data_IF_213739571717
#
_entry.id   IF_213739571717
#
_cell.length_a   1.000
_cell.length_b   1.000
_cell.length_c   1.000
_cell.angle_alpha   90.00
_cell.angle_beta   90.00
_cell.angle_gamma   90.00
#
_symmetry.space_group_name_H-M   'P 1'
#
loop_
_entity.id
_entity.type
_entity.pdbx_description
1 polymer ?
#
# COMPACT_ATOMS: atom_id res chain seq x y z
N UNK A 1 -62.72 -41.63 46.61
CA UNK A 1 -62.40 -40.05 46.87
C UNK A 1 -60.42 -40.45 47.49
N UNK A 2 -59.90 -41.46 47.77
CA UNK A 2 -58.59 -41.74 48.02
C UNK A 2 -57.54 -42.67 46.90
N UNK A 3 -58.52 -43.28 45.70
CA UNK A 3 -57.92 -43.86 44.91
C UNK A 3 -57.73 -42.81 43.71
N UNK A 4 -58.35 -41.88 43.18
CA UNK A 4 -58.32 -40.60 42.14
C UNK A 4 -57.15 -39.93 42.59
N UNK A 5 -56.64 -39.47 43.43
CA UNK A 5 -55.10 -38.84 44.02
C UNK A 5 -53.81 -39.53 43.68
N UNK A 6 -54.28 -40.85 43.81
CA UNK A 6 -52.94 -41.28 43.80
C UNK A 6 -52.90 -41.62 41.90
N UNK A 7 -53.37 -41.45 40.99
CA UNK A 7 -53.12 -41.48 39.61
C UNK A 7 -52.74 -39.63 39.24
N UNK A 8 -52.96 -38.95 40.00
CA UNK A 8 -52.64 -37.76 39.89
C UNK A 8 -51.34 -37.37 39.77
N UNK A 9 -50.89 -37.96 41.32
CA UNK A 9 -49.60 -37.99 41.78
C UNK A 9 -48.27 -38.83 40.94
N UNK A 10 -48.75 -39.85 40.05
CA UNK A 10 -48.26 -40.68 39.39
C UNK A 10 -47.83 -39.92 37.69
N UNK A 11 -48.81 -39.54 37.21
CA UNK A 11 -48.20 -38.60 36.11
C UNK A 11 -47.28 -37.12 35.84
N UNK A 12 -47.59 -36.73 37.39
CA UNK A 12 -46.27 -35.13 37.71
C UNK A 12 -45.27 -35.73 38.04
N UNK A 13 -44.58 -37.02 38.39
CA UNK A 13 -43.14 -37.92 38.87
C UNK A 13 -42.47 -38.05 37.10
N UNK A 14 -43.19 -38.14 36.32
CA UNK A 14 -42.46 -39.06 34.74
C UNK A 14 -42.26 -37.33 34.14
N UNK A 15 -42.35 -36.64 34.06
CA UNK A 15 -42.51 -35.48 33.63
C UNK A 15 -41.03 -34.61 33.62
N UNK A 16 -40.61 -35.16 34.45
CA UNK A 16 -38.92 -34.32 34.92
C UNK A 16 -38.08 -35.01 34.58
N UNK A 17 -37.51 -35.14 33.34
CA UNK A 17 -35.83 -36.14 33.15
C UNK A 17 -35.58 -35.90 31.75
N UNK A 18 -36.18 -35.20 31.04
CA UNK A 18 -35.60 -34.73 29.75
C UNK A 18 -35.18 -33.22 29.57
N UNK A 19 -34.51 -32.93 31.02
CA UNK A 19 -33.51 -31.61 30.60
C UNK A 19 -31.95 -32.16 29.88
N UNK A 20 -32.39 -32.15 28.55
CA UNK A 20 -31.39 -32.48 28.17
C UNK A 20 -30.04 -31.57 28.36
N UNK A 21 -28.87 -32.45 28.57
CA UNK A 21 -27.63 -31.85 28.97
C UNK A 21 -27.19 -30.98 27.76
N UNK A 22 -27.55 -29.88 27.11
CA UNK A 22 -26.92 -29.31 26.35
C UNK A 22 -26.04 -28.67 26.52
N UNK A 23 -24.41 -29.03 26.20
CA UNK A 23 -23.46 -28.22 26.42
C UNK A 23 -23.33 -27.33 26.17
N UNK A 24 -23.52 -26.32 26.30
CA UNK A 24 -23.16 -24.67 26.04
C UNK A 24 -21.40 -24.74 25.40
N UNK A 25 -21.40 -25.51 24.27
CA UNK A 25 -19.77 -25.37 23.97
C UNK A 25 -19.69 -23.71 24.09
N UNK A 26 -19.41 -23.04 24.95
CA UNK A 26 -18.64 -22.03 25.22
C UNK A 26 -17.70 -22.31 23.78
N UNK A 27 -18.03 -21.55 23.16
CA UNK A 27 -17.31 -21.06 21.89
C UNK A 27 -16.07 -20.31 22.30
N UNK A 28 -15.16 -21.55 22.32
CA UNK A 28 -13.15 -20.46 22.56
C UNK A 28 -13.63 -19.04 21.69
N UNK A 29 -12.88 -18.19 22.22
CA UNK A 29 -12.72 -16.96 21.95
C UNK A 29 -11.87 -17.16 20.64
N UNK A 30 -12.43 -16.78 19.54
CA UNK A 30 -11.01 -17.12 18.17
C UNK A 30 -9.62 -16.33 18.67
N UNK A 31 -8.85 -17.24 18.07
CA UNK A 31 -7.27 -16.64 18.61
C UNK A 31 -6.94 -15.68 17.54
N UNK A 32 -6.45 -15.59 17.71
CA UNK A 32 -5.86 -13.94 16.89
C UNK A 32 -4.42 -13.71 16.75
N UNK A 33 -4.55 -13.41 15.51
CA UNK A 33 -2.86 -12.62 15.05
C UNK A 33 -3.06 -11.22 14.91
N UNK A 34 -2.01 -10.48 15.73
CA UNK A 34 -2.37 -8.90 15.44
C UNK A 34 -0.91 -8.91 14.03
N UNK A 35 -1.27 -7.79 13.66
CA UNK A 35 -0.64 -6.76 12.76
C UNK A 35 -0.73 -5.64 13.31
N UNK A 36 0.72 -5.40 13.36
CA UNK A 36 1.02 -3.87 13.49
C UNK A 36 0.97 -3.11 12.46
N UNK A 37 0.63 -1.49 12.41
CA UNK A 37 0.44 -0.76 11.40
C UNK A 37 0.60 0.71 12.08
N UNK A 38 1.96 1.29 11.84
CA UNK A 38 1.74 2.94 11.75
C UNK A 38 1.62 3.13 10.50
N UNK A 39 0.87 4.15 10.60
CA UNK A 39 0.31 4.95 9.57
C UNK A 39 0.14 5.99 9.20
N UNK A 40 -0.12 6.82 8.23
CA UNK A 40 -0.45 8.40 8.60
C UNK A 40 -2.08 8.39 8.05
N UNK A 41 -2.54 9.01 9.30
CA UNK A 41 -4.06 9.52 9.05
C UNK A 41 -4.30 10.53 9.18
N UNK A 42 -2.77 11.66 9.67
CA UNK A 42 -3.02 12.74 9.65
C UNK A 42 -1.50 13.19 8.87
N UNK A 43 -1.35 14.48 8.20
CA UNK A 43 -0.26 14.94 7.80
C UNK A 43 -0.33 15.06 6.26
N UNK A 44 0.95 14.86 5.64
CA UNK A 44 0.97 15.42 3.77
C UNK A 44 1.01 13.44 3.15
N UNK A 45 1.24 12.97 4.08
CA UNK A 45 1.07 11.56 3.21
C UNK A 45 -0.49 10.99 3.95
N UNK A 46 -1.22 11.55 4.50
CA UNK A 46 -2.45 10.82 5.29
C UNK A 46 -3.32 10.33 3.85
N UNK A 47 -3.52 11.10 2.59
CA UNK A 47 -4.40 10.69 2.00
C UNK A 47 -3.89 9.33 1.09
N UNK A 48 -2.57 9.01 0.78
CA UNK A 48 -2.15 7.90 0.26
C UNK A 48 -2.66 6.70 1.56
N UNK A 49 -2.10 7.27 2.56
CA UNK A 49 -1.72 6.38 4.11
C UNK A 49 -3.41 6.05 4.18
N UNK A 50 -4.66 6.45 3.67
CA UNK A 50 -6.02 5.97 3.60
C UNK A 50 -6.16 5.14 2.55
N UNK A 51 -5.77 5.26 1.58
CA UNK A 51 -5.39 4.30 0.22
C UNK A 51 -4.80 2.61 0.95
N UNK A 52 -4.10 2.66 1.70
CA UNK A 52 -3.00 1.46 2.32
C UNK A 52 -4.51 1.23 3.58
N UNK A 53 -4.62 1.53 4.43
CA UNK A 53 -5.51 1.13 5.19
C UNK A 53 -6.91 0.99 4.67
N UNK A 54 -7.22 1.21 3.41
CA UNK A 54 -8.29 0.84 3.33
C UNK A 54 -8.39 -0.92 2.82
N UNK A 55 -7.39 -1.02 2.40
CA UNK A 55 -6.58 -1.51 1.27
C UNK A 55 -6.25 -3.30 2.21
N UNK A 56 -5.94 -2.72 3.12
CA UNK A 56 -6.32 -3.75 4.91
C UNK A 56 -6.66 -4.00 5.38
N UNK A 57 -7.81 -3.30 5.54
CA UNK A 57 -9.16 -3.64 6.44
C UNK A 57 -10.00 -4.28 5.49
N UNK A 58 -10.38 -4.41 4.53
CA UNK A 58 -10.44 -5.00 3.43
C UNK A 58 -9.73 -6.40 3.08
N UNK A 59 -8.86 -6.91 3.07
CA UNK A 59 -8.04 -8.00 3.12
C UNK A 59 -7.97 -8.18 4.30
N UNK A 60 -7.94 -7.81 5.21
CA UNK A 60 -8.54 -8.56 6.67
C UNK A 60 -9.43 -9.69 6.90
N UNK A 61 -10.44 -8.17 6.59
CA UNK A 61 -12.32 -8.89 6.50
C UNK A 61 -12.34 -9.80 5.51
N UNK A 62 -11.88 -9.67 4.12
CA UNK A 62 -12.28 -11.14 3.53
C UNK A 62 -11.20 -12.08 4.28
N UNK A 63 -10.30 -12.14 4.55
CA UNK A 63 -9.43 -13.36 5.02
C UNK A 63 -10.66 -14.29 6.62
N UNK A 64 -10.65 -13.25 7.29
CA UNK A 64 -11.13 -13.75 8.25
C UNK A 64 -12.72 -14.31 8.13
N UNK A 65 -13.84 -13.78 7.10
CA UNK A 65 -15.18 -13.82 6.28
C UNK A 65 -14.76 -15.35 5.82
N UNK A 66 -13.43 -15.63 4.96
CA UNK A 66 -12.94 -16.80 4.80
C UNK A 66 -12.53 -18.06 5.13
N UNK A 67 -12.66 -17.91 6.60
CA UNK A 67 -12.52 -18.41 8.35
C UNK A 67 -11.14 -18.51 8.60
N UNK A 68 -10.40 -17.08 8.37
CA UNK A 68 -8.97 -17.18 9.48
C UNK A 68 -7.83 -17.87 8.54
N UNK A 69 -6.81 -17.84 9.23
CA UNK A 69 -5.69 -18.46 8.83
C UNK A 69 -5.55 -19.91 9.59
N UNK A 70 -5.37 -20.89 8.60
CA UNK A 70 -4.65 -21.94 9.74
C UNK A 70 -3.53 -22.36 9.85
N UNK A 71 -3.59 -22.21 11.26
CA UNK A 71 -2.36 -22.51 12.13
C UNK A 71 -2.19 -23.97 13.41
N UNK A 72 -1.10 -24.62 12.53
CA UNK A 72 -0.76 -26.42 13.38
C UNK A 72 -2.21 -26.84 14.27
N UNK A 73 -3.19 -26.77 12.95
CA UNK A 73 -4.55 -27.19 13.45
C UNK A 73 -5.29 -26.30 14.23
N UNK A 74 -5.24 -25.18 14.15
CA UNK A 74 -5.85 -24.28 14.89
C UNK A 74 -6.18 -23.21 14.05
N UNK A 75 -7.05 -21.77 14.14
CA UNK A 75 -7.86 -21.32 12.82
C UNK A 75 -7.52 -19.99 13.98
N UNK A 76 -7.17 -18.89 13.46
CA UNK A 76 -6.69 -17.48 13.68
C UNK A 76 -7.83 -16.75 12.97
N UNK A 77 -8.01 -15.64 13.60
CA UNK A 77 -8.95 -14.01 12.99
C UNK A 77 -8.00 -13.16 13.21
N UNK A 78 -7.16 -12.31 11.98
CA UNK A 78 -6.55 -11.32 11.66
C UNK A 78 -6.94 -9.98 12.76
N UNK A 79 -6.13 -9.53 12.88
CA UNK A 79 -6.64 -7.56 13.36
C UNK A 79 -5.17 -7.06 13.05
N UNK A 80 -5.14 -5.87 12.91
CA UNK A 80 -4.73 -4.60 12.51
C UNK A 80 -4.56 -3.68 13.74
N UNK A 81 -3.63 -3.97 14.53
CA UNK A 81 -3.06 -2.53 15.47
C UNK A 81 -2.63 -1.43 14.87
N UNK A 82 -3.66 -0.44 14.82
CA UNK A 82 -3.16 1.29 14.41
C UNK A 82 -2.64 1.81 14.94
N UNK A 83 -1.50 3.13 14.36
CA UNK A 83 -1.25 4.32 15.12
C UNK A 83 -1.21 5.39 13.88
N UNK A 84 -1.31 6.31 14.12
CA UNK A 84 -1.31 7.42 13.46
C UNK A 84 0.33 8.16 13.88
N UNK A 85 0.56 7.80 12.69
CA UNK A 85 2.22 8.68 12.46
C UNK A 85 2.69 9.99 12.18
N UNK A 86 1.41 10.75 12.09
CA UNK A 86 1.33 12.01 11.42
C UNK A 86 2.26 12.31 10.63
N UNK A 87 2.63 11.79 9.58
CA UNK A 87 3.27 12.00 8.37
C UNK A 87 4.63 12.17 9.20
N UNK A 88 4.89 11.47 10.27
CA UNK A 88 6.43 11.74 11.03
C UNK A 88 7.14 10.83 10.91
N UNK A 89 8.70 10.07 9.95
CA UNK A 89 9.38 9.16 10.51
C UNK A 89 9.85 8.88 11.58
N UNK A 90 9.82 9.66 12.66
CA UNK A 90 10.58 9.48 14.24
C UNK A 90 9.80 9.24 14.89
N UNK A 91 8.01 9.36 14.78
CA UNK A 91 7.41 9.35 15.35
C UNK A 91 6.71 8.05 14.88
N UNK A 92 6.85 7.59 13.57
CA UNK A 92 6.36 6.62 13.36
C UNK A 92 7.35 4.97 13.82
N UNK A 93 8.41 5.37 13.42
CA UNK A 93 9.22 4.61 14.32
C UNK A 93 9.43 4.32 15.90
N UNK A 94 9.18 5.01 16.54
CA UNK A 94 8.21 5.12 18.06
C UNK A 94 7.43 4.28 18.39
N UNK A 95 6.38 4.70 17.48
CA UNK A 95 5.07 3.60 17.35
C UNK A 95 5.14 2.68 16.69
N UNK A 96 6.05 1.78 15.92
CA UNK A 96 6.92 0.56 15.47
C UNK A 96 7.42 -0.35 16.56
N UNK A 97 8.16 0.51 17.48
CA UNK A 97 8.00 0.19 18.83
C UNK A 97 6.98 -0.81 19.59
N UNK A 98 6.55 0.73 19.89
CA UNK A 98 5.38 0.62 20.73
C UNK A 98 4.75 -0.65 20.67
N UNK A 99 4.65 -0.74 19.42
CA UNK A 99 3.42 -2.07 18.42
C UNK A 99 4.01 -3.14 18.92
N UNK A 100 5.34 -3.88 18.86
CA UNK A 100 6.08 -4.97 19.20
C UNK A 100 6.25 -4.82 20.62
N UNK A 101 6.80 -4.47 21.35
CA UNK A 101 6.73 -3.84 22.97
C UNK A 101 6.00 -3.95 23.82
N UNK A 102 4.51 -3.08 23.46
CA UNK A 102 3.97 -2.83 24.21
C UNK A 102 2.20 -3.62 23.82
N UNK A 103 2.29 -3.43 22.51
CA UNK A 103 1.28 -4.00 22.31
C UNK A 103 0.85 -5.47 21.65
N UNK A 104 2.42 -6.10 21.53
CA UNK A 104 2.67 -7.48 21.28
C UNK A 104 2.37 -8.30 20.08
N UNK A 105 2.35 -7.23 18.76
CA UNK A 105 1.83 -8.06 17.41
C UNK A 105 2.49 -8.73 16.99
N UNK A 106 2.27 -9.57 15.99
CA UNK A 106 2.82 -10.83 15.87
C UNK A 106 3.99 -10.38 14.27
N UNK A 107 3.34 -9.61 13.65
CA UNK A 107 3.85 -8.76 12.68
C UNK A 107 3.61 -7.69 12.24
N UNK A 108 4.30 -7.25 11.39
CA UNK A 108 4.43 -5.29 10.69
C UNK A 108 3.71 -5.21 9.26
N UNK A 109 2.47 -4.71 9.15
CA UNK A 109 2.36 -3.58 7.92
C UNK A 109 3.18 -2.54 7.98
N UNK A 110 3.60 -2.08 6.55
CA UNK A 110 4.59 -1.07 6.53
C UNK A 110 3.72 0.23 6.41
N UNK A 111 3.69 1.51 6.31
CA UNK A 111 3.46 2.67 6.33
C UNK A 111 3.67 2.68 4.93
N UNK A 112 2.99 4.43 4.55
CA UNK A 112 3.71 5.35 3.60
C UNK A 112 4.34 6.12 4.08
N UNK A 113 5.33 6.56 3.07
CA UNK A 113 6.07 6.71 2.03
C UNK A 113 7.70 6.15 2.31
N UNK A 114 8.75 6.13 1.50
CA UNK A 114 9.88 5.94 1.82
C UNK A 114 10.81 6.21 2.85
N UNK A 115 10.54 7.86 2.72
CA UNK A 115 11.00 8.49 4.21
C UNK A 115 10.76 8.12 5.38
N UNK A 116 9.32 7.35 5.91
CA UNK A 116 8.96 6.70 7.33
C UNK A 116 9.22 5.34 6.86
N UNK A 117 8.43 4.33 6.16
CA UNK A 117 9.51 2.99 6.05
C UNK A 117 11.09 2.90 6.00
N UNK A 118 12.12 3.64 5.80
CA UNK A 118 13.24 3.69 6.14
C UNK A 118 13.51 3.40 7.89
N UNK A 119 12.84 4.42 8.41
CA UNK A 119 13.58 3.66 9.82
C UNK A 119 12.38 2.83 10.40
N UNK A 120 11.41 2.86 9.96
CA UNK A 120 10.15 1.55 10.85
C UNK A 120 11.06 0.46 10.03
N UNK A 121 12.17 0.04 8.90
CA UNK A 121 13.06 -0.75 8.87
C UNK A 121 13.90 -1.55 9.65
N UNK A 122 14.28 -0.58 10.20
CA UNK A 122 15.34 -0.12 10.94
C UNK A 122 15.34 -0.93 12.22
N UNK A 123 13.67 -0.71 12.90
CA UNK A 123 13.00 -1.41 14.19
C UNK A 123 12.40 -2.56 13.81
N UNK A 124 11.87 -2.63 13.20
CA UNK A 124 11.25 -4.09 12.58
C UNK A 124 12.85 -5.15 12.17
N UNK A 125 13.67 -4.52 11.72
CA UNK A 125 15.15 -5.42 11.52
C UNK A 125 15.41 -6.10 12.99
N UNK A 126 15.94 -4.97 14.04
CA UNK A 126 16.25 -4.76 15.43
C UNK A 126 15.44 -5.96 16.64
N UNK A 127 14.57 -5.88 15.96
CA UNK A 127 13.27 -6.48 16.91
C UNK A 127 13.27 -8.21 16.23
N UNK A 128 13.56 -8.04 15.00
CA UNK A 128 13.13 -9.65 14.25
C UNK A 128 11.91 -9.32 14.07
N UNK A 129 11.03 -8.99 13.54
CA UNK A 129 9.74 -8.75 13.31
C UNK A 129 9.61 -8.89 11.84
N UNK A 130 8.93 -9.70 11.07
CA UNK A 130 8.73 -9.37 9.71
C UNK A 130 7.33 -7.87 10.04
N UNK A 131 8.34 -7.65 8.84
CA UNK A 131 7.37 -6.69 7.84
C UNK A 131 7.53 -6.57 6.55
N UNK A 132 6.27 -6.48 5.81
CA UNK A 132 5.42 -6.60 4.60
C UNK A 132 5.05 -5.25 4.09
N UNK A 133 5.89 -4.43 3.57
CA UNK A 133 5.45 -3.21 3.05
C UNK A 133 5.48 -2.97 1.82
N UNK A 134 3.93 -1.68 1.33
CA UNK A 134 3.82 -1.86 0.05
C UNK A 134 3.98 -0.67 -0.50
N UNK A 135 4.45 0.65 0.65
CA UNK A 135 4.26 1.78 0.56
C UNK A 135 5.51 2.73 0.05
N UNK A 136 6.93 1.93 0.15
CA UNK A 136 8.32 2.15 0.29
C UNK A 136 9.19 1.91 -0.56
N UNK A 137 9.75 2.61 -1.90
CA UNK A 137 10.19 1.58 -2.55
C UNK A 137 11.96 2.52 -2.66
N UNK A 138 12.00 3.18 -2.43
CA UNK A 138 13.73 2.97 -2.26
C UNK A 138 14.39 2.02 -1.73
N UNK A 139 15.69 1.91 -2.68
CA UNK A 139 16.43 1.19 -2.28
C UNK A 139 17.47 1.10 -1.24
N UNK A 140 17.07 2.19 -0.20
CA UNK A 140 17.74 2.47 0.83
C UNK A 140 17.38 1.81 1.93
N UNK A 141 15.93 1.10 1.38
CA UNK A 141 15.20 0.22 2.79
C UNK A 141 15.82 -1.05 2.79
N UNK A 142 16.09 -2.04 1.52
CA UNK A 142 16.57 -2.90 1.13
C UNK A 142 18.13 -3.09 1.03
N UNK A 143 18.97 -1.53 0.57
CA UNK A 143 20.57 -1.99 0.31
C UNK A 143 20.78 -2.12 1.71
N UNK A 144 20.41 -2.31 3.29
CA UNK A 144 21.34 -2.14 4.13
C UNK A 144 21.70 -3.86 4.61
N UNK A 145 21.00 -5.05 3.76
CA UNK A 145 21.06 -6.48 4.29
C UNK A 145 20.00 -6.75 5.04
N UNK A 146 19.11 -6.04 5.01
CA UNK A 146 17.77 -6.28 6.40
C UNK A 146 17.06 -7.49 5.88
N UNK A 147 16.74 -8.45 6.53
CA UNK A 147 16.07 -9.95 6.96
C UNK A 147 14.97 -9.84 6.49
N UNK A 148 14.61 -9.00 8.04
CA UNK A 148 13.00 -9.00 8.13
C UNK A 148 12.06 -8.05 7.27
N UNK A 149 12.30 -7.54 6.20
CA UNK A 149 11.95 -6.50 5.03
C UNK A 149 11.64 -7.02 4.15
N UNK A 150 10.63 -6.77 3.74
CA UNK A 150 9.60 -7.37 2.07
C UNK A 150 9.10 -6.16 1.65
N UNK A 151 9.40 -5.59 0.53
CA UNK A 151 8.81 -4.66 -0.60
C UNK A 151 7.35 -5.73 -1.28
N UNK A 152 6.19 -4.80 -1.58
CA UNK A 152 5.35 -5.30 -2.63
C UNK A 152 5.40 -4.30 -3.73
N UNK A 153 6.44 -3.18 -4.09
CA UNK A 153 6.61 -2.27 -5.12
C UNK A 153 7.91 -2.34 -5.67
N UNK A 154 8.13 -2.17 -7.23
CA UNK A 154 9.12 -2.19 -7.54
C UNK A 154 10.13 -1.09 -7.32
N UNK A 155 11.41 -1.41 -7.13
CA UNK A 155 12.56 -0.73 -6.66
C UNK A 155 12.55 0.63 -7.61
N UNK A 156 12.47 1.96 -6.88
CA UNK A 156 12.09 3.42 -7.09
C UNK A 156 13.17 3.63 -8.29
N UNK A 157 14.63 3.33 -8.37
CA UNK A 157 15.00 3.46 -9.50
C UNK A 157 14.90 3.19 -10.89
N UNK A 158 14.13 2.21 -10.56
CA UNK A 158 13.12 1.77 -12.38
C UNK A 158 11.92 2.12 -12.55
N UNK A 159 11.51 2.83 -11.98
CA UNK A 159 10.03 3.78 -12.33
C UNK A 159 9.63 3.98 -13.82
N UNK A 160 11.11 4.80 -13.77
CA UNK A 160 10.75 5.36 -15.60
C UNK A 160 11.21 4.64 -16.89
N UNK A 161 11.95 3.12 -16.49
CA UNK A 161 12.65 2.58 -17.18
C UNK A 161 11.42 2.10 -18.07
N UNK A 162 10.32 1.43 -17.66
CA UNK A 162 9.09 1.33 -18.97
C UNK A 162 8.69 2.53 -19.99
N UNK A 163 8.78 3.76 -19.06
CA UNK A 163 8.73 4.98 -20.13
C UNK A 163 9.88 5.61 -20.63
N UNK A 164 10.65 5.21 -20.35
CA UNK A 164 12.16 5.01 -21.35
C UNK A 164 12.33 4.12 -22.44
N UNK A 165 11.11 3.35 -22.19
CA UNK A 165 11.01 1.95 -23.01
C UNK A 165 10.25 2.49 -24.22
N UNK A 166 9.04 2.81 -23.70
CA UNK A 166 7.94 3.16 -24.30
C UNK A 166 8.58 3.98 -25.49
N UNK A 167 8.80 5.39 -25.16
CA UNK A 167 9.22 6.87 -25.71
C UNK A 167 10.17 6.00 -27.19
N UNK A 168 11.26 5.24 -26.91
CA UNK A 168 12.08 4.57 -28.27
C UNK A 168 10.65 4.03 -29.23
N UNK A 169 9.52 4.04 -28.77
CA UNK A 169 8.20 3.43 -29.69
C UNK A 169 7.37 4.92 -31.17
N UNK A 170 8.16 5.92 -30.12
CA UNK A 170 7.76 7.34 -31.18
C UNK A 170 8.40 7.66 -31.91
N UNK A 171 7.46 8.15 -32.74
CA UNK A 171 8.15 8.36 -34.02
C UNK A 171 7.95 10.35 -34.78
N UNK A 172 8.78 11.01 -34.32
CA UNK A 172 10.12 11.01 -33.90
C UNK A 172 10.47 10.47 -32.76
N UNK A 173 11.31 9.81 -32.29
CA UNK A 173 11.76 9.43 -30.67
C UNK A 173 12.17 10.33 -30.09
N UNK A 174 11.87 11.08 -28.80
CA UNK A 174 12.39 11.93 -28.25
C UNK A 174 13.78 11.92 -27.69
N UNK A 175 14.61 13.00 -27.81
CA UNK A 175 16.08 13.28 -27.62
C UNK A 175 15.94 13.77 -26.37
N UNK A 176 15.72 14.98 -26.00
CA UNK A 176 15.53 15.41 -24.58
C UNK A 176 14.53 15.31 -23.42
N UNK A 177 15.06 14.97 -22.09
CA UNK A 177 14.31 15.33 -21.22
C UNK A 177 15.21 15.85 -19.97
N UNK A 178 13.84 16.75 -19.65
CA UNK A 178 14.07 17.04 -18.39
C UNK A 178 13.47 16.01 -17.07
N UNK A 179 14.38 15.86 -15.99
CA UNK A 179 13.69 15.01 -14.83
C UNK A 179 13.64 16.12 -13.86
N UNK A 180 12.83 16.43 -13.06
CA UNK A 180 12.41 16.99 -11.52
C UNK A 180 12.31 16.12 -10.70
N UNK A 181 12.40 16.26 -9.66
CA UNK A 181 12.66 15.17 -8.17
C UNK A 181 12.29 16.38 -7.06
N UNK A 182 11.58 15.25 -6.39
CA UNK A 182 11.22 16.56 -4.80
C UNK A 182 12.83 15.91 -4.00
N UNK A 183 13.26 16.56 -2.86
CA UNK A 183 14.00 16.37 -1.60
C UNK A 183 13.58 15.34 -0.81
N UNK A 184 12.98 14.12 -1.53
CA UNK A 184 12.62 13.20 -0.31
C UNK A 184 13.19 11.84 -0.64
N UNK A 185 13.25 10.67 0.18
CA UNK A 185 13.90 9.50 0.10
C UNK A 185 13.66 8.70 -1.20
N UNK A 186 12.17 8.62 -1.61
CA UNK A 186 11.79 7.74 -2.80
C UNK A 186 12.11 8.56 -3.96
N UNK A 187 11.89 10.36 -4.61
CA UNK A 187 11.90 11.00 -5.49
C UNK A 187 13.52 10.87 -6.15
N UNK A 188 14.39 11.65 -4.80
CA UNK A 188 15.87 10.60 -5.22
C UNK A 188 16.20 10.17 -5.80
N UNK A 189 15.67 8.75 -5.11
CA UNK A 189 16.09 7.43 -5.70
C UNK A 189 15.53 6.97 -7.47
N UNK A 190 14.70 7.63 -7.55
CA UNK A 190 13.36 7.27 -8.92
C UNK A 190 14.63 8.64 -9.94
N UNK A 191 14.59 9.72 -9.38
CA UNK A 191 15.64 10.54 -10.34
C UNK A 191 17.13 9.87 -10.80
N UNK A 192 17.92 9.74 -9.56
CA UNK A 192 19.44 9.59 -9.88
C UNK A 192 18.93 7.77 -10.32
N UNK A 193 18.43 6.90 -10.61
CA UNK A 193 17.70 5.61 -11.23
C UNK A 193 17.27 6.19 -12.71
N UNK A 194 17.06 6.63 -12.92
CA UNK A 194 16.20 7.29 -14.35
C UNK A 194 17.36 8.38 -14.77
N UNK A 195 18.23 9.00 -14.45
CA UNK A 195 19.24 9.32 -14.93
C UNK A 195 20.33 8.72 -15.85
N UNK A 196 20.50 7.25 -14.50
CA UNK A 196 21.51 5.92 -14.86
C UNK A 196 20.90 5.37 -16.20
N UNK A 197 19.62 5.16 -16.35
CA UNK A 197 19.08 4.42 -17.69
C UNK A 197 19.13 5.19 -19.14
N UNK A 198 19.23 6.63 -18.41
CA UNK A 198 18.74 7.53 -19.85
C UNK A 198 19.64 7.73 -20.51
N UNK A 199 20.84 8.13 -20.25
CA UNK A 199 21.55 8.30 -21.37
C UNK A 199 21.86 6.65 -22.13
N UNK A 200 22.42 5.49 -21.36
CA UNK A 200 22.79 4.16 -22.41
C UNK A 200 21.43 4.02 -23.13
N UNK A 201 20.36 4.27 -22.49
CA UNK A 201 18.82 4.28 -23.76
C UNK A 201 19.23 5.29 -24.64
N UNK A 202 19.64 6.18 -24.98
CA UNK A 202 19.81 7.21 -26.02
C UNK A 202 19.21 8.37 -26.05
N UNK A 203 19.09 8.80 -24.63
CA UNK A 203 18.08 10.21 -24.17
C UNK A 203 19.12 11.36 -23.69
N UNK A 204 19.16 12.34 -24.07
CA UNK A 204 20.07 13.66 -23.54
C UNK A 204 18.83 13.82 -21.87
N UNK A 205 19.80 13.99 -20.89
CA UNK A 205 19.20 14.98 -19.95
C UNK A 205 19.41 16.57 -19.89
N UNK A 206 18.82 16.70 -20.12
CA UNK A 206 18.60 18.55 -20.11
C UNK A 206 18.52 19.61 -19.50
N UNK A 207 17.92 18.49 -18.38
CA UNK A 207 17.64 18.87 -17.09
C UNK A 207 17.42 18.13 -15.84
N UNK A 208 18.16 17.76 -14.65
CA UNK A 208 18.31 17.33 -13.63
C UNK A 208 17.89 18.32 -12.21
N UNK A 209 17.14 18.82 -11.75
CA UNK A 209 16.38 19.57 -10.52
C UNK A 209 15.76 19.40 -10.02
N UNK A 210 16.20 19.67 -8.57
CA UNK A 210 15.75 19.35 -7.11
C UNK A 210 14.56 20.21 -6.41
N UNK A 211 13.56 19.92 -6.52
CA UNK A 211 12.83 20.77 -5.47
C UNK A 211 12.54 20.71 -4.26
N UNK A 212 12.14 21.41 -3.63
CA UNK A 212 12.23 21.46 -1.85
C UNK A 212 10.79 20.41 -2.00
N UNK A 213 10.91 19.75 -0.72
CA UNK A 213 9.55 18.08 -0.19
C UNK A 213 8.29 19.52 0.16
N UNK A 214 7.05 18.79 -0.79
CA UNK A 214 5.65 19.75 -0.46
C UNK A 214 6.28 21.18 -1.52
N UNK A 215 6.35 21.53 -2.23
CA UNK A 215 6.41 22.77 -3.23
C UNK A 215 5.73 23.24 -3.69
N UNK A 216 4.74 23.69 -3.85
CA UNK A 216 3.55 24.15 -4.59
C UNK A 216 3.84 25.11 -5.71
N UNK A 217 4.84 25.58 -5.97
CA UNK A 217 5.14 26.88 -6.87
C UNK A 217 6.52 26.19 -8.06
N UNK A 218 6.14 26.11 -9.16
CA UNK A 218 7.14 25.10 -10.20
C UNK A 218 6.93 26.10 -11.15
N UNK A 219 6.14 27.40 -11.54
CA UNK A 219 6.90 28.19 -12.50
C UNK A 219 8.65 28.61 -12.80
N UNK A 220 9.12 28.31 -12.07
CA UNK A 220 10.87 28.00 -12.55
C UNK A 220 11.20 27.14 -13.42
N UNK A 221 10.53 26.16 -12.79
CA UNK A 221 11.33 24.88 -13.45
C UNK A 221 10.14 24.53 -14.92
N UNK A 222 9.47 25.27 -14.95
CA UNK A 222 8.60 24.79 -15.92
C UNK A 222 9.19 25.97 -16.76
N UNK A 223 9.11 27.10 -16.43
CA UNK A 223 10.32 27.90 -17.40
C UNK A 223 11.51 27.45 -18.07
N UNK A 224 12.16 26.76 -17.48
CA UNK A 224 13.56 25.89 -17.42
C UNK A 224 13.33 25.15 -18.52
N UNK A 225 11.99 23.95 -18.59
CA UNK A 225 11.59 22.82 -19.52
C UNK A 225 11.24 23.83 -20.51
N UNK A 226 10.41 24.63 -20.79
CA UNK A 226 9.95 25.60 -21.54
C UNK A 226 11.62 25.97 -22.78
N UNK A 227 12.21 26.71 -22.17
CA UNK A 227 13.44 27.37 -22.42
C UNK A 227 14.44 26.79 -23.11
N UNK A 228 15.09 25.57 -22.56
CA UNK A 228 15.66 24.12 -22.81
C UNK A 228 14.63 23.13 -24.01
N UNK A 229 13.75 23.66 -24.04
CA UNK A 229 13.07 22.88 -25.20
C UNK A 229 12.71 21.36 -24.76
N UNK A 230 12.77 21.10 -23.88
CA UNK A 230 12.94 19.51 -23.09
C UNK A 230 12.00 18.78 -24.02
N UNK A 231 11.57 17.63 -24.72
CA UNK A 231 10.59 17.31 -25.54
C UNK A 231 9.82 16.33 -24.55
N UNK A 232 10.51 15.84 -23.33
CA UNK A 232 9.77 14.93 -22.39
C UNK A 232 10.10 15.75 -20.63
N UNK A 233 8.94 15.67 -19.97
CA UNK A 233 9.27 15.99 -18.93
C UNK A 233 9.01 14.67 -17.37
N UNK A 234 9.94 14.12 -17.02
CA UNK A 234 9.43 13.13 -15.77
C UNK A 234 9.69 14.20 -15.07
N UNK A 235 8.81 13.86 -13.97
CA UNK A 235 8.24 14.63 -12.47
C UNK A 235 8.55 13.46 -11.42
N UNK A 236 9.25 13.08 -10.71
CA UNK A 236 9.48 12.64 -9.36
C UNK A 236 8.49 13.41 -7.75
N UNK A 237 7.39 12.57 -7.56
CA UNK A 237 6.90 13.75 -7.03
C UNK A 237 5.79 12.88 -6.12
N UNK A 238 5.19 13.02 -5.28
CA UNK A 238 3.83 12.66 -4.34
C UNK A 238 2.92 13.39 -5.05
N UNK A 239 1.50 12.75 -4.55
CA UNK A 239 0.09 13.53 -5.58
C UNK A 239 -0.04 15.27 -5.61
N UNK A 240 0.44 15.92 -4.29
CA UNK A 240 0.11 17.13 -4.19
C UNK A 240 1.15 17.83 -4.80
N UNK A 241 1.98 17.53 -5.45
CA UNK A 241 3.29 18.20 -5.95
C UNK A 241 2.78 18.28 -7.75
N UNK A 242 2.73 16.63 -7.55
CA UNK A 242 1.85 15.99 -9.02
C UNK A 242 1.00 17.25 -9.71
N UNK A 243 -0.09 17.24 -8.30
CA UNK A 243 -1.26 18.16 -9.01
C UNK A 243 -0.71 19.78 -9.25
N UNK A 244 -0.39 20.47 -8.35
CA UNK A 244 0.34 21.55 -8.90
C UNK A 244 1.30 21.86 -9.96
N UNK A 245 2.34 20.64 -10.24
CA UNK A 245 2.74 20.74 -10.88
C UNK A 245 2.21 20.80 -12.71
N UNK A 246 1.25 20.18 -12.71
CA UNK A 246 0.27 19.34 -13.72
C UNK A 246 -0.88 21.04 -13.87
N UNK A 247 -1.44 21.53 -12.93
CA UNK A 247 -1.84 23.03 -13.18
C UNK A 247 -1.24 23.84 -13.63
N UNK A 248 -0.11 23.86 -13.00
CA UNK A 248 0.88 24.89 -13.43
C UNK A 248 1.29 25.23 -14.83
N UNK A 249 1.82 23.34 -15.46
CA UNK A 249 2.51 23.59 -16.96
C UNK A 249 0.82 24.02 -17.35
N UNK A 250 -0.18 23.66 -17.77
CA UNK A 250 -1.17 23.62 -18.51
C UNK A 250 -1.56 25.44 -18.30
N UNK A 251 -1.27 26.41 -17.10
CA UNK A 251 -1.16 27.64 -17.17
C UNK A 251 -0.31 28.57 -17.59
N UNK A 252 1.03 28.20 -17.77
CA UNK A 252 2.11 28.47 -18.86
C UNK A 252 2.00 28.15 -20.03
N UNK A 253 1.22 27.07 -20.24
CA UNK A 253 1.59 26.31 -22.07
C UNK A 253 2.76 25.62 -21.50
N UNK A 254 3.16 25.11 -20.82
CA UNK A 254 4.22 23.89 -20.87
C UNK A 254 4.14 23.03 -21.53
N UNK A 255 4.15 22.38 -22.61
CA UNK A 255 3.63 21.28 -23.65
C UNK A 255 4.67 20.38 -24.13
N UNK A 256 5.94 19.38 -23.38
CA UNK A 256 6.40 19.02 -24.06
C UNK A 256 5.72 17.63 -24.76
N UNK A 257 6.45 16.95 -25.63
CA UNK A 257 5.84 15.72 -26.27
C UNK A 257 5.07 14.43 -24.91
N UNK A 258 5.37 14.74 -23.88
CA UNK A 258 4.88 13.74 -22.74
C UNK A 258 5.67 14.50 -21.58
N UNK A 259 4.41 14.42 -20.47
CA UNK A 259 4.72 14.66 -18.67
C UNK A 259 4.19 13.34 -18.24
N UNK A 260 5.61 12.47 -17.64
CA UNK A 260 5.28 11.98 -16.58
C UNK A 260 4.96 11.67 -15.21
N UNK A 261 4.83 11.16 -14.46
CA UNK A 261 4.59 11.33 -12.93
C UNK A 261 4.74 10.34 -12.47
N UNK A 262 5.32 10.19 -10.98
CA UNK A 262 5.22 8.86 -10.20
C UNK A 262 4.55 8.56 -9.50
N UNK A 263 4.10 9.76 -8.92
CA UNK A 263 2.57 9.40 -7.82
C UNK A 263 1.72 10.87 -8.52
N UNK A 264 0.47 10.46 -8.53
CA UNK A 264 -1.10 11.02 -8.85
C UNK A 264 -1.64 10.30 -10.12
N UNK A 265 -1.36 10.59 -11.38
CA UNK A 265 -2.17 10.49 -12.62
C UNK A 265 -2.81 9.04 -12.37
N UNK A 266 -2.37 7.79 -11.58
CA UNK A 266 -3.25 6.53 -11.63
C UNK A 266 -4.06 6.74 -10.34
N UNK A 267 -4.16 7.97 -9.37
CA UNK A 267 -5.08 7.98 -8.33
C UNK A 267 -6.28 8.31 -8.79
N UNK A 268 -7.50 8.21 -8.59
CA UNK A 268 -8.77 9.05 -8.79
C UNK A 268 -8.83 10.19 -8.50
N UNK A 269 -8.41 10.54 -7.23
CA UNK A 269 -8.52 11.88 -6.61
C UNK A 269 -7.37 12.93 -8.02
N UNK A 270 -6.93 12.23 -8.42
CA UNK A 270 -5.53 13.40 -9.31
C UNK A 270 -6.84 13.40 -10.35
N UNK A 271 -7.35 12.42 -10.84
CA UNK A 271 -8.02 12.72 -12.61
C UNK A 271 -9.34 13.61 -11.91
N UNK A 272 -10.01 13.27 -11.12
CA UNK A 272 -11.26 14.32 -10.74
C UNK A 272 -10.52 15.59 -10.20
N UNK A 273 -9.63 16.22 -9.73
CA UNK A 273 -9.30 17.25 -9.47
C UNK A 273 -8.84 18.13 -10.54
N UNK A 274 -8.28 17.46 -11.67
CA UNK A 274 -7.53 17.97 -12.94
C UNK A 274 -8.68 17.95 -13.91
N UNK A 275 -9.88 16.85 -14.00
CA UNK A 275 -10.80 16.93 -15.02
C UNK A 275 -9.91 16.74 -16.39
N UNK A 276 -10.41 17.41 -17.17
CA UNK A 276 -9.63 17.50 -18.61
C UNK A 276 -8.19 17.93 -18.46
N UNK A 277 -7.74 18.76 -17.82
CA UNK A 277 -6.30 18.56 -17.70
C UNK A 277 -5.47 18.00 -17.39
N UNK A 278 -6.11 16.69 -16.81
CA UNK A 278 -5.44 14.97 -16.93
C UNK A 278 -4.71 14.65 -17.55
N UNK A 279 -5.66 15.26 -19.04
CA UNK A 279 -5.58 14.27 -20.64
C UNK A 279 -4.15 14.29 -20.64
N UNK A 280 -3.29 13.12 -21.32
CA UNK A 280 -2.37 13.25 -21.89
C UNK A 280 -1.65 13.51 -20.87
N UNK A 281 -1.16 13.55 -19.29
CA UNK A 281 -0.41 13.16 -18.92
C UNK A 281 -0.39 11.78 -18.25
N UNK A 282 0.88 11.02 -18.22
CA UNK A 282 1.26 10.09 -18.17
C UNK A 282 1.51 9.63 -16.31
N UNK A 283 1.50 8.39 -16.48
CA UNK A 283 1.67 7.90 -14.79
C UNK A 283 2.17 6.77 -14.69
N UNK A 284 2.94 6.47 -14.01
CA UNK A 284 3.48 5.23 -13.46
C UNK A 284 2.61 4.45 -12.70
N UNK A 285 2.42 3.15 -13.23
CA UNK A 285 1.33 2.46 -11.65
C UNK A 285 2.25 0.88 -11.74
N UNK A 286 2.26 0.24 -10.89
CA UNK A 286 2.81 -0.91 -11.56
C UNK A 286 1.41 -2.22 -11.40
N UNK A 287 0.15 -1.38 -10.92
CA UNK A 287 -1.22 -2.07 -11.12
C UNK A 287 -2.04 -1.29 -11.28
N UNK A 288 -3.10 -1.59 -12.54
CA UNK A 288 -4.02 -1.10 -12.87
C UNK A 288 -5.42 -1.80 -12.72
N UNK A 289 -6.45 -1.37 -13.18
CA UNK A 289 -7.86 -1.79 -12.91
C UNK A 289 -8.24 -2.52 -14.10
N UNK A 290 -7.53 -2.31 -15.73
CA UNK A 290 -7.66 -2.63 -16.53
C UNK A 290 -6.49 -3.77 -16.65
N UNK A 291 -5.54 -4.43 -15.54
CA UNK A 291 -5.01 -5.73 -15.67
C UNK A 291 -5.61 -6.99 -15.66
N UNK A 292 -5.65 -7.87 -16.42
CA UNK A 292 -6.22 -9.22 -15.81
C UNK A 292 -5.73 -9.89 -15.43
N UNK A 293 -5.52 -10.21 -14.01
CA UNK A 293 -4.53 -11.07 -12.83
C UNK A 293 -5.64 -11.81 -12.43
N UNK A 294 -5.38 -13.11 -12.17
CA UNK A 294 -5.71 -14.13 -11.55
C UNK A 294 -5.69 -13.72 -10.00
N UNK A 295 -5.97 -13.53 -8.66
CA UNK A 295 -5.75 -13.11 -7.65
C UNK A 295 -6.20 -14.36 -6.55
N UNK A 296 -5.18 -13.88 -5.13
CA UNK A 296 -5.15 -14.69 -4.27
C UNK A 296 -6.27 -14.85 -3.73
N UNK A 297 -6.74 -13.38 -2.98
CA UNK A 297 -7.69 -13.15 -2.33
C UNK A 297 -9.61 -13.04 -2.71
N UNK A 298 -8.80 -12.61 -4.05
CA UNK A 298 -9.67 -12.20 -5.16
C UNK A 298 -9.90 -13.30 -6.40
N UNK A 299 -10.96 -13.67 -7.30
CA UNK A 299 -11.03 -14.57 -8.11
C UNK A 299 -9.81 -13.60 -9.34
N UNK A 300 -10.20 -12.43 -9.70
CA UNK A 300 -9.17 -12.03 -10.30
C UNK A 300 -9.15 -10.34 -10.36
N UNK A 301 -8.53 -9.01 -10.52
CA UNK A 301 -8.71 -8.23 -10.85
C UNK A 301 -10.15 -7.69 -10.99
N UNK A 302 -10.72 -8.09 -11.67
CA UNK A 302 -12.30 -7.35 -11.76
C UNK A 302 -13.26 -7.85 -10.78
N UNK A 303 -13.06 -8.64 -10.12
CA UNK A 303 -13.74 -8.70 -8.61
C UNK A 303 -13.59 -8.00 -7.62
N UNK A 304 -11.95 -7.86 -7.29
CA UNK A 304 -11.53 -6.90 -6.33
C UNK A 304 -11.66 -5.22 -6.58
N UNK A 305 -12.05 -4.51 -7.86
CA UNK A 305 -12.08 -3.63 -8.36
C UNK A 305 -13.63 -3.08 -7.60
N UNK A 306 -14.29 -4.46 -8.22
CA UNK A 306 -15.89 -4.01 -8.36
C UNK A 306 -16.26 -4.30 -6.79
N UNK A 307 -15.72 -4.88 -5.70
CA UNK A 307 -15.77 -5.23 -4.44
C UNK A 307 -15.53 -4.02 -3.45
N UNK A 308 -14.23 -3.40 -3.98
CA UNK A 308 -13.66 -2.20 -3.57
C UNK A 308 -14.37 -1.30 -4.07
N UNK A 309 -14.48 -0.99 -5.10
CA UNK A 309 -15.53 0.75 -5.19
C UNK A 309 -16.50 0.41 -4.53
N UNK A 310 -17.38 -0.41 -4.60
CA UNK A 310 -18.41 -0.89 -3.34
C UNK A 310 -18.77 -0.39 -2.09
N UNK A 311 -17.22 -0.67 -1.61
CA UNK A 311 -17.27 -0.83 -0.38
C UNK A 311 -16.74 0.85 -0.17
N UNK A 312 -15.71 1.79 -0.75
CA UNK A 312 -15.03 3.00 -0.76
C UNK A 312 -15.16 3.49 -1.13
N UNK A 313 -16.65 3.46 -2.41
CA UNK A 313 -17.00 4.64 -3.49
C UNK A 313 -15.86 4.90 -4.33
N UNK A 314 -14.45 4.64 -4.58
CA UNK A 314 -14.02 4.57 -5.44
C UNK A 314 -13.11 4.25 -5.99
N UNK A 315 -12.14 4.04 -7.12
CA UNK A 315 -11.76 3.11 -8.00
C UNK A 315 -10.32 3.20 -7.71
N UNK A 316 -9.91 1.83 -7.64
CA UNK A 316 -8.63 1.13 -6.43
C UNK A 316 -7.43 1.36 -7.71
N UNK A 317 -6.07 1.85 -7.19
CA UNK A 317 -4.98 2.17 -7.76
C UNK A 317 -3.90 0.84 -7.29
N UNK A 318 -3.25 1.11 -7.82
CA UNK A 318 -1.64 0.30 -7.19
C UNK A 318 -1.57 0.57 -5.62
N UNK A 319 -1.57 1.66 -5.32
CA UNK A 319 -1.26 1.51 -3.22
C UNK A 319 -2.02 0.22 -2.89
N UNK A 320 -3.48 0.56 -3.21
CA UNK A 320 -4.59 -0.32 -2.91
C UNK A 320 -4.21 -1.56 -3.02
N UNK A 321 -3.74 -2.19 -4.66
CA UNK A 321 -3.32 -3.50 -4.84
C UNK A 321 -2.33 -3.74 -4.05
N UNK A 322 -1.44 -3.58 -4.15
CA UNK A 322 0.09 -3.17 -2.97
C UNK A 322 -0.65 -3.40 -1.74
N UNK A 323 -1.52 -2.86 -0.64
CA UNK A 323 -2.16 -3.04 0.47
C UNK A 323 -2.61 -4.64 0.66
N UNK A 324 -3.53 -5.14 -0.99
CA UNK A 324 -4.46 -6.16 -0.42
C UNK A 324 -3.10 -7.42 -0.76
N UNK A 325 -2.01 -7.22 -1.59
CA UNK A 325 -1.12 -8.42 -1.75
C UNK A 325 -0.57 -8.53 -0.61
N UNK A 326 0.04 -7.14 0.70
CA UNK A 326 0.83 -7.33 1.73
C UNK A 326 0.27 -8.31 2.89
N UNK A 327 -0.82 -8.34 3.41
CA UNK A 327 -2.09 -8.83 3.79
C UNK A 327 -2.06 -10.44 2.95
N UNK A 328 -1.91 -10.32 1.89
CA UNK A 328 -2.29 -12.06 1.27
C UNK A 328 -1.08 -12.98 1.52
N UNK A 329 -0.21 -11.80 1.22
CA UNK A 329 1.43 -12.96 1.65
C UNK A 329 1.81 -13.21 2.75
N UNK A 330 0.92 -12.22 4.15
CA UNK A 330 1.34 -12.82 5.45
C UNK A 330 0.46 -14.47 5.84
N UNK A 331 -1.01 -13.98 5.03
CA UNK A 331 -1.75 -15.26 5.02
C UNK A 331 -0.89 -16.44 4.60
N UNK A 332 -0.33 -16.68 3.36
CA UNK A 332 0.24 -17.46 2.83
C UNK A 332 1.17 -18.14 3.35
N UNK A 333 2.46 -17.21 4.11
CA UNK A 333 3.75 -17.19 4.71
C UNK A 333 3.42 -17.49 5.58
N UNK A 334 2.44 -17.57 6.84
CA UNK A 334 1.78 -17.94 7.95
C UNK A 334 1.64 -19.17 7.89
N UNK A 335 0.86 -19.72 6.66
CA UNK A 335 0.51 -21.39 6.50
C UNK A 335 1.37 -22.35 6.23
N UNK A 336 2.35 -21.67 5.19
CA UNK A 336 2.96 -22.48 4.57
C UNK A 336 4.15 -22.44 5.76
N UNK A 337 4.12 -21.96 6.53
CA UNK A 337 5.45 -22.27 7.89
C UNK A 337 4.28 -23.10 9.01
N UNK A 338 3.01 -23.07 9.07
CA UNK A 338 2.81 -23.95 9.89
C UNK A 338 2.68 -23.43 11.39
N UNK A 339 3.25 -22.02 11.39
CA UNK A 339 3.88 -21.51 12.52
C UNK A 339 3.60 -19.79 12.66
N UNK A 340 3.37 -19.46 14.17
CA UNK A 340 3.54 -18.00 14.24
C UNK A 340 5.04 -17.44 14.58
N UNK A 341 5.57 -18.77 14.52
CA UNK A 341 7.34 -18.18 14.67
C UNK A 341 7.88 -17.04 13.89
N UNK A 342 8.10 -15.93 14.54
CA UNK A 342 8.69 -15.08 13.22
C UNK A 342 9.87 -15.35 12.30
N UNK A 343 10.89 -15.95 12.65
CA UNK A 343 11.84 -17.06 11.87
C UNK A 343 11.06 -17.84 11.30
N UNK A 344 10.25 -18.80 10.96
CA UNK A 344 9.72 -19.42 10.02
C UNK A 344 8.32 -18.37 9.14
N UNK A 345 8.15 -18.07 9.74
CA UNK A 345 7.67 -17.06 8.25
C UNK A 345 8.35 -16.08 7.51
N UNK A 346 9.25 -15.88 8.21
CA UNK A 346 10.39 -14.62 7.62
C UNK A 346 10.78 -15.72 6.45
#
# INVERSE_FOLDING_TARGET
>A
MKESMRAVLKCCLAAILVFGTGTIAWAASPKVIKLGCAISFTGKESRTGKLYRDSYDMAVERINKSGGIKVGGHTYQLKIVYYDDKSDPTESSRLVEKLISEDHVNFLLGPYSSGITIPDSIVAQRYRVPMIEGGGASGKIFSRGNKYIFGTLPPAGQYFKSTLEMLKTFKPVPKTIAILYSDDKFDVSVAEGTQKLAKPMGFDVVLFEKYAEGATDFTSSLTKIKSLKAEVALVAGHTEESLNFAQQAKELNVCPKMINMTVGPSEADFRKSLGKDADYIYGVASWSTQMNFKGYLFKDTQEFVKEFKARYNYDPDYHNASGIADVAIFKDAIERAGSLNRQKVR
#
